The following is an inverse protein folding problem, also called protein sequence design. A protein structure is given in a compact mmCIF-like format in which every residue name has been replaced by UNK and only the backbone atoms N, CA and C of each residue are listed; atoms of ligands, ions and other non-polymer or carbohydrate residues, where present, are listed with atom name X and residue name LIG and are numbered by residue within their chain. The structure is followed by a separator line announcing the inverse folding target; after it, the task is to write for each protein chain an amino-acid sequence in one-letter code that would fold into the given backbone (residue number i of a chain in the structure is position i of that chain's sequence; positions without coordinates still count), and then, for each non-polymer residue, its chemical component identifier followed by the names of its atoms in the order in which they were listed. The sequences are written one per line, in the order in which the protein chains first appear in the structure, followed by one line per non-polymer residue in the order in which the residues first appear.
data_IF_089706335789
#
_entry.id   IF_089706335789
#
_cell.length_a   1.000
_cell.length_b   1.000
_cell.length_c   1.000
_cell.angle_alpha   90.00
_cell.angle_beta   90.00
_cell.angle_gamma   90.00
#
_symmetry.space_group_name_H-M   'P 1'
#
loop_
_entity.id
_entity.type
_entity.pdbx_description
1 polymer ?
#
# COMPACT_ATOMS: atom_id res chain seq x y z
N UNK A 1 5.34 -8.63 15.77
CA UNK A 1 4.01 -8.04 15.09
C UNK A 1 3.66 -8.89 14.18
N UNK A 2 2.43 -8.89 13.59
CA UNK A 2 1.72 -9.89 12.64
C UNK A 2 2.23 -8.77 11.46
N UNK A 3 2.29 -9.49 10.47
CA UNK A 3 2.39 -9.01 9.14
C UNK A 3 1.38 -7.91 8.71
N UNK A 4 0.20 -8.16 8.56
CA UNK A 4 -0.81 -7.16 8.20
C UNK A 4 -1.33 -6.02 8.88
N UNK A 5 -0.76 -6.21 10.12
CA UNK A 5 -0.31 -4.49 10.97
C UNK A 5 0.59 -3.84 10.15
N UNK A 6 1.46 -4.35 9.81
CA UNK A 6 2.88 -3.43 9.39
C UNK A 6 2.26 -2.69 7.92
N UNK A 7 1.31 -3.53 7.54
CA UNK A 7 0.58 -3.05 5.83
C UNK A 7 -0.33 -2.03 6.41
N UNK A 8 -0.99 -1.67 7.40
CA UNK A 8 -1.68 -0.65 7.32
C UNK A 8 -1.47 0.54 8.59
N UNK A 9 -0.03 -0.25 9.13
CA UNK A 9 0.44 0.98 9.55
C UNK A 9 1.41 2.03 8.33
N UNK A 10 1.91 1.22 7.71
CA UNK A 10 2.36 2.12 6.05
C UNK A 10 1.25 2.66 5.49
N UNK A 11 0.03 2.13 5.21
CA UNK A 11 -1.21 2.70 5.26
C UNK A 11 -1.15 4.17 5.47
N UNK A 12 -1.12 3.85 6.95
CA UNK A 12 -1.46 5.49 7.42
C UNK A 12 -0.31 5.99 7.72
N UNK A 13 1.16 6.01 7.73
CA UNK A 13 1.65 6.64 7.17
C UNK A 13 1.91 7.53 5.97
N UNK A 14 1.81 6.74 4.88
CA UNK A 14 1.60 7.04 3.61
C UNK A 14 0.45 7.94 3.44
N UNK A 15 -0.57 7.77 4.51
CA UNK A 15 -2.17 9.04 4.39
C UNK A 15 -1.75 10.08 4.63
N UNK A 16 -0.89 9.95 5.85
CA UNK A 16 -0.45 11.17 6.88
C UNK A 16 0.87 12.02 5.70
N UNK A 17 1.37 11.46 5.07
CA UNK A 17 2.85 11.89 4.25
C UNK A 17 1.82 12.48 2.99
N UNK A 18 0.34 12.31 2.54
CA UNK A 18 -0.34 12.53 1.62
C UNK A 18 -0.79 14.17 2.28
N UNK A 19 -1.53 13.79 3.67
CA UNK A 19 -1.87 15.37 4.19
C UNK A 19 -0.63 15.95 4.14
N UNK A 20 0.70 15.39 4.81
CA UNK A 20 1.53 16.97 4.72
C UNK A 20 1.81 17.19 3.26
N UNK A 21 1.56 16.61 2.20
CA UNK A 21 1.89 17.33 1.22
C UNK A 21 0.78 18.28 0.61
N UNK A 22 -0.29 17.55 0.45
CA UNK A 22 -1.51 19.01 0.90
C UNK A 22 -0.91 19.95 1.24
N UNK A 23 -1.16 20.38 2.60
CA UNK A 23 -0.58 21.13 3.24
C UNK A 23 0.99 22.44 2.63
N UNK A 24 1.67 21.56 2.44
CA UNK A 24 2.73 22.04 1.56
C UNK A 24 2.93 22.11 0.11
N UNK A 25 1.63 22.32 -0.51
CA UNK A 25 1.53 22.61 -1.99
C UNK A 25 1.92 21.99 -2.98
N UNK A 26 2.33 21.17 -2.72
CA UNK A 26 2.98 20.08 -3.35
C UNK A 26 2.17 19.81 -4.76
N UNK A 27 3.03 19.21 -6.00
CA UNK A 27 2.29 18.62 -7.02
C UNK A 27 0.92 17.65 -6.61
N UNK A 28 -0.11 17.42 -7.37
CA UNK A 28 -1.57 16.83 -7.19
C UNK A 28 -0.80 15.46 -7.70
N UNK A 29 0.52 15.41 -8.18
CA UNK A 29 0.75 14.30 -9.17
C UNK A 29 0.94 13.46 -7.63
N UNK A 30 2.22 14.05 -7.17
CA UNK A 30 2.71 13.86 -5.46
C UNK A 30 1.30 13.16 -4.52
N UNK A 31 0.46 14.01 -4.48
CA UNK A 31 -0.44 13.71 -3.23
C UNK A 31 -1.29 12.81 -3.97
N UNK A 32 -1.61 12.50 -5.17
CA UNK A 32 -2.07 11.34 -5.40
C UNK A 32 -1.53 10.14 -5.54
N UNK A 33 -0.14 9.71 -5.67
CA UNK A 33 0.43 9.06 -5.63
C UNK A 33 0.82 8.59 -4.05
N UNK A 34 0.75 9.31 -3.10
CA UNK A 34 0.35 9.03 -1.42
C UNK A 34 -0.59 8.23 -1.26
N UNK A 35 -1.80 8.57 -1.83
CA UNK A 35 -2.91 8.69 -1.61
C UNK A 35 -3.22 6.73 -1.88
N UNK A 36 -2.85 6.65 -3.44
CA UNK A 36 -2.67 5.30 -3.85
C UNK A 36 -2.23 4.57 -2.74
N UNK A 37 -0.36 5.22 -2.67
CA UNK A 37 0.02 3.86 -1.58
C UNK A 37 -0.62 3.25 -0.88
N UNK A 38 -1.51 4.50 0.15
CA UNK A 38 -1.87 4.19 1.30
C UNK A 38 -3.02 3.24 0.89
N UNK A 39 -4.15 3.65 0.12
CA UNK A 39 -5.20 2.56 -0.45
C UNK A 39 -4.37 1.15 -0.99
N UNK A 40 -3.55 0.57 -1.48
CA UNK A 40 -2.72 -0.34 -1.80
C UNK A 40 -1.94 -1.13 -0.29
N UNK A 41 -1.53 0.02 0.30
CA UNK A 41 -1.55 -0.94 1.93
C UNK A 41 -2.58 -1.26 2.53
N UNK A 42 -3.62 -0.53 2.69
CA UNK A 42 -4.72 -0.93 3.49
C UNK A 42 -5.15 -2.42 2.82
N UNK A 43 -5.48 -2.09 1.45
CA UNK A 43 -6.03 -3.32 0.84
C UNK A 43 -5.38 -4.67 0.95
N UNK A 44 -4.20 -4.35 1.24
CA UNK A 44 -3.04 -5.57 1.24
C UNK A 44 -3.32 -5.92 2.98
N UNK A 45 -3.05 -5.14 3.82
CA UNK A 45 -3.31 -5.17 5.11
C UNK A 45 -4.45 -6.11 5.67
N UNK A 46 -5.85 -6.01 5.21
CA UNK A 46 -6.78 -6.28 5.06
C UNK A 46 -7.06 -7.56 4.75
N UNK A 47 -6.58 -7.71 3.30
CA UNK A 47 -6.64 -8.80 2.59
C UNK A 47 -5.65 -10.35 3.48
N UNK A 48 -4.85 -9.77 3.81
CA UNK A 48 -3.75 -10.34 4.60
C UNK A 48 -4.63 -11.06 6.05
N UNK A 49 -4.76 -9.69 6.93
CA UNK A 49 -5.92 -10.38 7.78
C UNK A 49 -6.85 -11.40 7.43
N UNK A 50 -7.83 -11.19 6.54
CA UNK A 50 -9.00 -11.89 5.86
C UNK A 50 -8.53 -13.28 6.27
N UNK A 51 -7.27 -13.06 5.18
CA UNK A 51 -6.78 -14.93 4.60
C UNK A 51 -5.81 -15.32 5.87
N UNK A 52 -5.60 -14.50 7.00
CA UNK A 52 -5.06 -15.20 8.14
C UNK A 52 -6.28 -15.84 9.37
N UNK A 53 -7.04 -14.90 9.34
CA UNK A 53 -8.71 -15.64 9.81
C UNK A 53 -9.86 -16.57 9.36
N UNK A 54 -9.07 -16.80 7.88
CA UNK A 54 -9.97 -17.91 7.48
C UNK A 54 -9.27 -19.17 7.29
N UNK A 55 -8.03 -19.20 6.83
CA UNK A 55 -7.07 -20.00 6.40
C UNK A 55 -5.33 -20.26 7.62
N UNK A 56 -4.95 -21.31 7.52
CA UNK A 56 -3.88 -21.35 7.96
C UNK A 56 -2.59 -19.88 7.55
N UNK A 57 -2.03 -19.91 8.42
CA UNK A 57 -1.06 -18.67 7.96
C UNK A 57 0.07 -19.14 7.35
N UNK A 58 0.22 -20.09 6.53
CA UNK A 58 1.18 -20.87 5.87
C UNK A 58 0.70 -20.99 4.43
N UNK A 59 -0.50 -20.59 4.01
CA UNK A 59 -1.08 -20.63 2.81
C UNK A 59 -0.14 -19.64 1.92
N UNK A 60 -0.12 -20.40 0.53
CA UNK A 60 0.45 -19.52 -0.35
C UNK A 60 -0.51 -18.87 -0.96
N UNK A 61 -1.51 -18.25 -0.69
CA UNK A 61 -2.35 -17.55 -0.90
C UNK A 61 -1.48 -15.86 -0.78
N UNK A 62 -1.29 -15.96 0.80
CA UNK A 62 -0.27 -15.01 1.76
C UNK A 62 0.67 -14.55 0.55
N UNK A 63 1.42 -14.88 0.40
CA UNK A 63 2.67 -14.76 -0.56
C UNK A 63 2.14 -14.21 -2.19
N UNK A 64 1.15 -14.52 -2.60
CA UNK A 64 0.58 -14.17 -3.98
C UNK A 64 -0.01 -12.56 -3.62
N UNK A 65 -0.81 -11.89 -2.60
CA UNK A 65 -1.13 -11.30 -2.40
C UNK A 65 -0.18 -9.79 -1.94
N UNK A 66 1.26 -10.73 -1.21
CA UNK A 66 2.14 -9.58 -0.99
C UNK A 66 2.60 -9.14 -2.42
N UNK A 67 3.06 -10.27 -3.54
CA UNK A 67 3.57 -10.14 -4.80
C UNK A 67 2.81 -8.90 -5.85
N UNK A 68 1.41 -9.67 -5.63
CA UNK A 68 0.54 -8.90 -6.39
C UNK A 68 0.86 -7.29 -6.06
N UNK A 69 0.78 -6.86 -4.88
CA UNK A 69 0.78 -5.44 -4.51
C UNK A 69 2.30 -4.95 -4.51
N UNK A 70 3.46 -6.00 -4.60
CA UNK A 70 4.47 -5.77 -5.00
C UNK A 70 4.71 -5.30 -6.57
N UNK A 71 4.16 -6.00 -6.83
CA UNK A 71 4.17 -5.46 -8.38
C UNK A 71 3.08 -4.74 -9.18
N UNK A 72 2.10 -4.00 -8.41
CA UNK A 72 0.92 -2.88 -8.59
C UNK A 72 1.79 -1.64 -8.03
N UNK A 73 2.82 -1.77 -6.69
CA UNK A 73 3.58 -0.77 -6.60
C UNK A 73 4.37 -0.26 -7.55
N UNK A 74 5.63 -1.29 -8.25
CA UNK A 74 6.21 -1.06 -8.96
C UNK A 74 6.22 -0.27 -10.25
N UNK A 75 4.61 -1.21 -10.90
CA UNK A 75 4.11 -0.42 -12.17
C UNK A 75 3.65 0.81 -11.79
N UNK A 76 2.83 1.40 -10.78
CA UNK A 76 2.43 2.58 -10.55
C UNK A 76 3.65 3.46 -10.34
N UNK A 77 5.08 3.23 -9.65
CA UNK A 77 6.47 4.22 -9.57
C UNK A 77 6.88 4.12 -11.28
N UNK A 78 6.99 3.35 -11.87
CA UNK A 78 7.09 2.98 -13.55
C UNK A 78 6.33 3.88 -13.84
N UNK A 79 5.58 4.19 -13.91
CA UNK A 79 4.27 4.84 -14.42
C UNK A 79 4.30 6.96 -14.31
N UNK A 80 4.77 6.95 -12.89
CA UNK A 80 5.22 7.94 -12.27
C UNK A 80 6.27 8.63 -12.68
N UNK A 81 7.45 7.89 -12.83
CA UNK A 81 9.04 8.06 -13.27
C UNK A 81 8.86 8.29 -14.98
N UNK A 82 7.90 7.88 -15.42
CA UNK A 82 7.83 8.19 -17.26
C UNK A 82 6.69 9.65 -17.54
N UNK A 83 6.11 9.64 -16.47
CA UNK A 83 5.08 10.90 -16.69
C UNK A 83 5.79 12.06 -16.31
N UNK A 84 7.06 11.90 -15.29
CA UNK A 84 7.88 13.12 -14.48
C UNK A 84 8.67 13.23 -15.48
#
# INVERSE_FOLDING_TARGET
MKRYILWLVLAAVWLAVAVLNLYSQRSGTVIGFNIFAAVVFAAVGTGQWIVVRKYDASTKWLRRIELAALVVVVLVLIAVLLMS
#
